data_IF_533666503912
#
_entry.id   IF_533666503912
#
_cell.length_a   1.000
_cell.length_b   1.000
_cell.length_c   1.000
_cell.angle_alpha   90.00
_cell.angle_beta   90.00
_cell.angle_gamma   90.00
#
_symmetry.space_group_name_H-M   'P 1'
#
loop_
_entity.id
_entity.type
_entity.pdbx_description
1 polymer ?
#
# COMPACT_ATOMS: atom_id res chain seq x y z
N UNK A 1 -5.47 -10.43 4.82
CA UNK A 1 -4.55 -10.60 3.87
C UNK A 1 -4.88 -11.49 2.63
N UNK A 2 -5.63 -12.15 2.80
CA UNK A 2 -5.91 -13.54 1.48
C UNK A 2 -6.81 -12.48 0.41
N UNK A 3 -7.74 -12.11 0.49
CA UNK A 3 -8.54 -10.74 -0.48
C UNK A 3 -7.25 -10.05 -1.30
N UNK A 4 -6.26 -9.93 -0.83
CA UNK A 4 -5.29 -8.96 -1.56
C UNK A 4 -4.22 -9.87 -2.53
N UNK A 5 -4.18 -11.28 -2.45
CA UNK A 5 -3.61 -12.12 -2.88
C UNK A 5 -3.60 -11.88 -4.71
N UNK A 6 -4.83 -11.45 -4.86
CA UNK A 6 -5.41 -11.61 -6.54
C UNK A 6 -4.80 -10.06 -6.91
N UNK A 7 -4.50 -9.30 -6.08
CA UNK A 7 -3.30 -8.09 -6.92
C UNK A 7 -2.06 -8.23 -7.28
N UNK A 8 -1.50 -9.54 -6.44
CA UNK A 8 -0.02 -10.07 -6.46
C UNK A 8 0.04 -10.31 -8.31
N UNK A 9 1.02 -9.79 -8.85
CA UNK A 9 1.04 -10.44 -10.42
C UNK A 9 0.67 -8.96 -11.22
N UNK A 10 -0.35 -8.26 -10.76
CA UNK A 10 -1.20 -7.26 -11.93
C UNK A 10 -0.15 -6.27 -12.29
N UNK A 11 -0.52 -5.55 -12.98
CA UNK A 11 0.46 -4.58 -13.19
C UNK A 11 0.24 -3.29 -12.59
N UNK A 12 0.94 -2.62 -12.24
CA UNK A 12 0.81 -1.56 -11.49
C UNK A 12 0.17 -0.27 -11.61
N UNK A 13 -0.45 0.95 -11.88
CA UNK A 13 -0.65 1.98 -12.50
C UNK A 13 -0.20 3.01 -11.84
N UNK A 14 0.88 3.64 -11.99
CA UNK A 14 1.58 5.04 -11.00
C UNK A 14 0.57 5.76 -11.29
N UNK A 15 0.12 6.09 -12.70
CA UNK A 15 -1.08 7.07 -12.98
C UNK A 15 -1.95 7.63 -12.18
N UNK A 16 -2.68 6.40 -11.72
CA UNK A 16 -3.59 6.55 -10.87
C UNK A 16 -3.07 7.14 -9.09
N UNK A 17 -2.13 6.79 -8.59
CA UNK A 17 -1.51 7.03 -7.61
C UNK A 17 -1.20 8.53 -7.88
N UNK A 18 -0.60 9.29 -9.04
CA UNK A 18 -0.69 10.52 -8.89
C UNK A 18 -1.66 11.50 -9.22
N UNK A 19 -2.84 11.20 -9.36
CA UNK A 19 -4.06 11.48 -8.52
C UNK A 19 -4.01 11.39 -7.23
N UNK A 20 -3.95 12.75 -6.60
CA UNK A 20 -4.13 13.13 -5.07
C UNK A 20 -5.40 13.03 -4.51
N UNK A 21 -6.20 13.31 -5.52
CA UNK A 21 -7.87 13.63 -4.84
C UNK A 21 -8.27 12.20 -5.17
N UNK A 22 -7.91 11.34 -5.34
CA UNK A 22 -8.37 10.06 -5.46
C UNK A 22 -7.39 8.88 -4.45
N UNK A 23 -6.41 9.16 -4.04
CA UNK A 23 -5.78 8.88 -2.35
C UNK A 23 -6.44 9.73 -1.42
N UNK A 24 -6.71 10.98 -1.36
CA UNK A 24 -7.35 11.52 -0.29
C UNK A 24 -9.01 10.84 -0.33
N UNK A 25 -9.61 10.66 -1.10
CA UNK A 25 -11.22 9.60 -1.43
C UNK A 25 -10.98 8.59 -0.50
N UNK A 26 -10.00 7.77 -0.25
CA UNK A 26 -9.29 7.09 0.44
C UNK A 26 -9.07 7.37 1.61
N UNK A 27 -8.83 8.15 2.27
CA UNK A 27 -7.58 8.68 3.46
C UNK A 27 -6.47 7.77 3.55
N UNK A 28 -5.37 7.56 1.99
CA UNK A 28 -4.56 7.42 2.13
C UNK A 28 -3.84 8.58 1.69
N UNK A 29 -2.54 8.24 2.47
CA UNK A 29 -1.64 9.64 2.21
C UNK A 29 -0.22 8.69 1.02
N UNK A 30 0.40 8.68 0.66
CA UNK A 30 1.57 8.30 -0.40
C UNK A 30 3.00 9.34 0.37
N UNK A 31 3.79 8.43 0.56
CA UNK A 31 4.97 9.02 1.49
C UNK A 31 6.08 8.98 0.21
N UNK A 32 6.26 8.11 -0.57
CA UNK A 32 7.23 8.26 -1.38
C UNK A 32 6.78 7.72 -2.88
N UNK A 33 6.76 8.80 -3.89
CA UNK A 33 5.61 8.51 -5.36
C UNK A 33 7.48 8.51 -6.55
N UNK A 34 7.65 7.36 -6.68
CA UNK A 34 8.57 7.30 -7.90
C UNK A 34 7.75 8.32 -9.62
N UNK A 35 8.64 8.98 -9.74
CA UNK A 35 7.94 9.60 -11.05
C UNK A 35 7.73 8.20 -12.21
N UNK A 36 8.42 7.51 -12.23
CA UNK A 36 8.15 6.42 -13.28
C UNK A 36 8.56 4.92 -12.29
N UNK A 37 7.67 3.74 -12.66
CA UNK A 37 8.62 2.67 -12.43
C UNK A 37 9.75 2.46 -13.34
N UNK A 38 10.86 2.21 -12.06
CA UNK A 38 11.94 1.44 -13.05
C UNK A 38 12.15 -0.34 -12.76
N UNK A 39 12.75 -0.85 -12.80
CA UNK A 39 13.04 -1.98 -12.91
C UNK A 39 12.92 -2.77 -11.38
N UNK A 40 12.54 -2.19 -10.06
CA UNK A 40 12.22 -2.27 -9.00
C UNK A 40 12.02 -0.90 -8.43
N UNK A 41 10.48 -0.97 -7.40
CA UNK A 41 10.23 0.03 -6.50
C UNK A 41 9.66 -0.16 -5.50
N UNK A 42 9.73 0.39 -4.44
CA UNK A 42 9.37 0.33 -3.12
C UNK A 42 8.24 1.63 -2.68
N UNK A 43 6.77 1.37 -3.15
CA UNK A 43 5.86 2.61 -2.67
C UNK A 43 5.22 2.78 -2.13
N UNK A 44 5.27 3.80 -0.57
CA UNK A 44 4.97 3.38 0.56
C UNK A 44 3.64 4.41 0.96
N UNK A 45 2.54 4.04 1.41
CA UNK A 45 1.66 4.49 1.92
C UNK A 45 1.09 4.56 3.15
N UNK A 46 0.49 5.94 3.98
CA UNK A 46 0.40 5.61 4.78
C UNK A 46 -1.65 5.11 5.11
N UNK A 47 -1.91 4.84 5.94
CA UNK A 47 -3.79 4.79 6.26
C UNK A 47 -3.74 4.40 7.53
N UNK A 48 -4.14 5.34 8.24
CA UNK A 48 -4.33 5.36 9.63
C UNK A 48 -2.80 5.72 9.91
N UNK A 49 -2.11 4.61 10.97
CA UNK A 49 -0.99 5.03 11.77
C UNK A 49 -0.13 3.93 10.95
N UNK A 50 -0.50 2.77 9.70
CA UNK A 50 -0.23 1.75 9.29
C UNK A 50 0.75 2.05 8.10
N UNK A 51 1.96 1.81 7.87
CA UNK A 51 2.48 1.76 6.49
C UNK A 51 2.13 0.81 5.83
N UNK A 52 1.58 0.67 4.56
CA UNK A 52 1.80 -0.14 3.73
C UNK A 52 2.39 -0.04 2.49
N UNK A 53 3.54 -0.85 2.49
CA UNK A 53 4.73 -1.07 1.06
C UNK A 53 3.94 -1.99 0.54
N UNK A 54 4.41 -1.41 -1.08
CA UNK A 54 4.10 -1.81 -2.38
C UNK A 54 4.76 -2.37 -2.97
N UNK A 55 5.81 -3.41 -3.12
CA UNK A 55 7.05 -3.72 -4.14
C UNK A 55 6.58 -3.90 -5.17
N UNK A 56 6.75 -3.34 -6.30
CA UNK A 56 6.93 -3.15 -7.92
C UNK A 56 8.07 -3.65 -8.66
N UNK A 57 8.05 -4.97 -8.95
CA UNK A 57 9.09 -5.41 -10.25
C UNK A 57 8.96 -5.62 -11.46
N UNK A 58 9.53 -5.05 -12.68
CA UNK A 58 9.19 -5.15 -13.70
C UNK A 58 7.81 -4.60 -14.30
N UNK A 59 7.54 -3.42 -13.15
CA UNK A 59 5.90 -3.00 -13.23
C UNK A 59 4.95 -3.88 -12.86
N UNK A 60 5.27 -5.03 -11.93
CA UNK A 60 4.00 -5.53 -11.48
C UNK A 60 4.03 -6.12 -10.24
N UNK A 61 3.40 -5.75 -9.24
CA UNK A 61 2.72 -5.82 -8.08
C UNK A 61 3.69 -7.22 -7.35
N UNK A 62 4.40 -7.48 -6.59
CA UNK A 62 5.44 -8.53 -5.63
C UNK A 62 4.51 -8.53 -4.43
N UNK A 63 4.85 -7.72 -3.99
CA UNK A 63 4.45 -7.95 -1.96
C UNK A 63 3.63 -6.54 -2.15
N UNK A 64 3.06 -7.02 -0.92
CA UNK A 64 2.04 -6.39 -0.25
C UNK A 64 2.24 -6.45 1.14
N UNK A 65 3.17 -5.34 1.87
CA UNK A 65 3.51 -5.34 3.65
C UNK A 65 2.60 -4.37 4.04
N UNK A 66 2.30 -4.91 5.70
CA UNK A 66 1.59 -3.73 6.47
C UNK A 66 2.57 -3.42 7.32
N UNK A 67 3.05 -2.76 8.20
CA UNK A 67 4.32 -2.34 8.90
C UNK A 67 4.01 -1.35 10.11
N UNK A 68 3.55 -1.25 11.20
CA UNK A 68 4.02 -0.30 12.13
C UNK A 68 5.51 0.50 11.98
N UNK A 69 5.33 1.63 11.73
CA UNK A 69 6.61 2.52 12.09
C UNK A 69 6.44 3.62 13.29
N UNK A 70 7.39 3.52 14.41
CA UNK A 70 7.92 4.08 15.24
C UNK A 70 7.93 5.78 14.86
N UNK A 71 7.18 6.70 15.45
CA UNK A 71 6.56 7.87 15.19
C UNK A 71 8.49 8.79 15.53
N UNK A 72 9.03 8.53 16.67
CA UNK A 72 9.92 8.85 17.05
C UNK A 72 11.21 8.19 16.57
N UNK A 73 11.23 7.02 15.78
CA UNK A 73 12.69 6.42 14.88
C UNK A 73 11.58 5.85 13.90
N UNK A 74 11.32 6.52 12.51
CA UNK A 74 10.74 5.89 11.37
C UNK A 74 11.20 4.70 10.59
N UNK A 75 12.90 4.63 11.02
CA UNK A 75 13.58 3.25 10.11
C UNK A 75 13.25 2.28 10.89
N UNK A 76 12.66 2.72 12.31
CA UNK A 76 12.16 1.35 13.07
C UNK A 76 10.23 1.13 12.24
N UNK A 77 10.36 -0.24 11.80
CA UNK A 77 9.18 -1.15 11.69
C UNK A 77 8.97 -2.20 12.11
N UNK A 78 7.83 -2.80 12.53
CA UNK A 78 7.60 -4.11 12.80
C UNK A 78 6.06 -4.42 12.13
N UNK A 79 6.00 -6.01 11.98
CA UNK A 79 5.13 -6.00 11.55
C UNK A 79 3.86 -6.16 12.63
N UNK A 80 2.76 -6.24 11.93
CA UNK A 80 1.78 -5.93 12.72
C UNK A 80 1.42 -7.53 13.42
N UNK A 81 1.03 -7.39 14.85
CA UNK A 81 0.25 -8.75 15.27
C UNK A 81 -1.09 -9.05 14.94
N UNK A 82 -1.44 -10.27 14.89
CA UNK A 82 -2.48 -11.05 14.57
C UNK A 82 -3.90 -10.24 14.77
N UNK A 83 -3.51 -9.67 16.03
CA UNK A 83 -5.05 -8.98 16.58
C UNK A 83 -5.01 -7.61 15.85
N UNK A 84 -4.28 -6.61 15.74
CA UNK A 84 -3.92 -5.52 15.04
C UNK A 84 -4.10 -5.37 13.50
N UNK A 85 -3.26 -6.73 12.90
CA UNK A 85 -4.21 -6.97 11.32
C UNK A 85 -5.24 -6.74 11.28
N UNK A 86 -6.12 -8.16 12.08
CA UNK A 86 -7.48 -8.21 12.03
C UNK A 86 -8.17 -6.94 12.58
N UNK A 87 -7.72 -6.17 13.68
CA UNK A 87 -8.16 -4.65 13.93
C UNK A 87 -8.37 -4.11 13.00
N UNK A 88 -7.23 -3.75 11.75
CA UNK A 88 -6.68 -2.43 10.72
C UNK A 88 -7.76 -2.94 9.24
N UNK A 89 -7.45 -4.44 9.52
CA UNK A 89 -8.70 -4.71 8.08
C UNK A 89 -9.82 -4.90 8.63
N UNK A 90 -10.29 -4.92 9.59
CA UNK A 90 -12.04 -4.70 9.57
C UNK A 90 -12.59 -3.20 9.83
N UNK A 91 -11.74 -2.30 9.74
CA UNK A 91 -11.89 -0.53 9.75
C UNK A 91 -11.53 -0.90 8.12
N UNK A 92 -10.63 -1.10 7.48
CA UNK A 92 -10.17 -0.66 6.10
C UNK A 92 -9.83 -1.43 5.23
N UNK A 93 -10.50 -2.60 5.04
CA UNK A 93 -10.59 -3.63 3.91
C UNK A 93 -10.76 -2.79 2.84
N UNK A 94 -12.40 -2.61 2.74
CA UNK A 94 -12.94 -2.18 2.03
C UNK A 94 -12.55 -0.87 1.19
N UNK A 95 -12.24 0.02 1.71
CA UNK A 95 -11.43 1.05 0.78
C UNK A 95 -9.69 0.86 0.41
N UNK A 96 -9.63 -0.11 1.00
CA UNK A 96 -7.78 -1.18 0.72
C UNK A 96 -8.48 -2.10 -0.84
N UNK A 97 -9.29 -2.79 -0.53
CA UNK A 97 -9.46 -3.43 -1.97
C UNK A 97 -10.09 -2.48 -2.93
N UNK A 98 -10.87 -1.10 -2.83
CA UNK A 98 -10.96 -0.05 -4.32
C UNK A 98 -9.86 0.51 -4.55
N UNK A 99 -8.62 0.49 -3.65
CA UNK A 99 -7.28 0.82 -3.91
C UNK A 99 -6.57 0.63 -4.94
N UNK A 100 -6.57 -1.09 -4.32
CA UNK A 100 -5.87 -1.97 -5.37
C UNK A 100 -6.38 -2.39 -6.81
N UNK A 101 -7.99 -2.15 -6.56
CA UNK A 101 -8.94 -2.66 -8.02
C UNK A 101 -8.70 -1.12 -9.03
N UNK A 102 -8.37 0.06 -8.61
CA UNK A 102 -7.65 1.61 -9.45
C UNK A 102 -6.34 1.39 -9.52
N UNK A 103 -5.51 0.83 -8.91
CA UNK A 103 -4.72 0.87 -9.02
C UNK A 103 -3.79 -0.48 -10.04
N UNK A 104 -4.20 -1.32 -10.05
CA UNK A 104 -3.97 -2.66 -11.12
C UNK A 104 -4.59 -2.54 -11.99
N UNK A 105 -4.17 -3.63 -12.92
CA UNK A 105 -4.73 -4.24 -14.45
C UNK A 105 -4.62 -5.90 -14.41
#
# INVERSE_FOLDING_TARGET
MEKFKKFIGKTFKLETIKNQEFLESLSICCQNLPDKIEEFEEIEFLVDDIVMCIAVLEGKIKRIMLVKVNKESPDECAPLTKEELEDFLKKNEEKLLKFFENITE
#
